data_IF_963919802541
#
_entry.id   IF_963919802541
#
_cell.length_a   1.000
_cell.length_b   1.000
_cell.length_c   1.000
_cell.angle_alpha   90.00
_cell.angle_beta   90.00
_cell.angle_gamma   90.00
#
_symmetry.space_group_name_H-M   'P 1'
#
loop_
_entity.id
_entity.type
_entity.pdbx_description
1 polymer ?
#
# COMPACT_ATOMS: atom_id res chain seq x y z
N UNK A 1 11.74 -89.00 -22.16
CA UNK A 1 12.44 -87.06 -21.70
C UNK A 1 11.90 -86.43 -22.41
N UNK A 2 11.13 -86.60 -23.73
CA UNK A 2 10.72 -85.42 -24.14
C UNK A 2 9.46 -84.94 -23.78
N UNK A 3 8.73 -85.37 -22.75
CA UNK A 3 7.47 -84.50 -22.24
C UNK A 3 7.89 -84.08 -20.64
N UNK A 4 8.58 -84.23 -20.37
CA UNK A 4 9.33 -83.71 -19.27
C UNK A 4 9.79 -81.96 -20.08
N UNK A 5 10.54 -81.65 -20.89
CA UNK A 5 10.86 -80.75 -20.90
C UNK A 5 9.91 -79.82 -21.48
N UNK A 6 8.62 -80.41 -21.82
CA UNK A 6 7.22 -79.36 -22.41
C UNK A 6 6.72 -78.93 -21.00
N UNK A 7 6.81 -79.72 -19.67
CA UNK A 7 5.94 -79.09 -19.22
C UNK A 7 6.73 -77.96 -17.98
N UNK A 8 7.98 -78.06 -18.12
CA UNK A 8 8.76 -76.85 -17.64
C UNK A 8 8.88 -75.86 -18.37
N UNK A 9 8.90 -76.04 -19.48
CA UNK A 9 8.62 -75.07 -20.27
C UNK A 9 7.49 -73.62 -20.20
N UNK A 10 6.37 -74.49 -19.44
CA UNK A 10 4.99 -74.28 -19.49
C UNK A 10 4.49 -73.39 -18.05
N UNK A 11 5.27 -73.91 -17.41
CA UNK A 11 5.62 -72.81 -15.77
C UNK A 11 6.19 -71.92 -15.57
N UNK A 12 7.30 -72.05 -16.70
CA UNK A 12 8.33 -70.77 -16.55
C UNK A 12 6.93 -69.84 -17.41
N UNK A 13 6.77 -69.90 -18.68
CA UNK A 13 5.68 -68.94 -18.95
C UNK A 13 4.90 -68.46 -18.13
N UNK A 14 4.09 -69.13 -17.11
CA UNK A 14 2.89 -68.70 -16.30
C UNK A 14 3.97 -67.80 -14.93
N UNK A 15 4.95 -67.84 -15.22
CA UNK A 15 5.57 -67.48 -13.88
C UNK A 15 5.71 -66.02 -14.13
N UNK A 16 6.19 -65.87 -15.79
CA UNK A 16 6.57 -64.54 -16.11
C UNK A 16 5.55 -63.71 -16.26
N UNK A 17 4.01 -64.18 -16.19
CA UNK A 17 2.45 -62.68 -16.61
C UNK A 17 2.55 -62.18 -15.37
N UNK A 18 2.72 -62.86 -13.87
CA UNK A 18 2.95 -61.95 -12.90
C UNK A 18 3.74 -61.07 -12.60
N UNK A 19 4.65 -60.96 -12.65
CA UNK A 19 5.62 -59.72 -12.67
C UNK A 19 5.29 -58.29 -13.71
N UNK A 20 4.42 -58.54 -14.40
CA UNK A 20 4.08 -57.33 -15.43
C UNK A 20 2.75 -56.56 -14.78
N UNK A 21 2.02 -57.21 -13.49
CA UNK A 21 0.74 -56.92 -12.68
C UNK A 21 1.27 -55.87 -12.06
N UNK A 22 1.87 -55.59 -11.57
CA UNK A 22 2.46 -54.98 -10.50
C UNK A 22 2.94 -53.46 -10.78
N UNK A 23 2.95 -52.52 -12.34
CA UNK A 23 2.54 -50.97 -12.45
C UNK A 23 1.69 -50.67 -11.62
N UNK A 24 2.07 -50.27 -10.13
CA UNK A 24 1.02 -49.59 -9.18
C UNK A 24 0.17 -48.40 -10.04
N UNK A 25 -0.77 -48.05 -9.99
CA UNK A 25 -2.12 -47.22 -10.56
C UNK A 25 -2.02 -46.48 -9.70
N UNK A 26 -0.73 -46.10 -8.53
CA UNK A 26 -0.68 -44.88 -7.78
C UNK A 26 -0.07 -43.51 -8.41
N UNK A 27 -1.34 -42.57 -8.66
CA UNK A 27 -0.22 -41.83 -9.57
C UNK A 27 0.15 -40.76 -8.53
N UNK A 28 1.52 -40.60 -8.83
CA UNK A 28 2.53 -39.58 -7.55
C UNK A 28 1.23 -38.29 -7.33
N UNK A 29 1.35 -38.11 -6.19
CA UNK A 29 1.06 -36.87 -5.44
C UNK A 29 1.99 -35.75 -5.34
N UNK A 30 2.07 -34.42 -5.00
CA UNK A 30 2.34 -33.75 -4.68
C UNK A 30 1.63 -32.15 -4.30
N UNK A 31 2.37 -32.02 -3.28
CA UNK A 31 1.70 -31.39 -2.19
C UNK A 31 2.41 -29.63 -2.50
N UNK A 32 1.70 -28.67 -2.91
CA UNK A 32 2.13 -27.42 -2.97
C UNK A 32 1.48 -26.44 -1.42
N UNK A 33 2.32 -25.78 -1.04
CA UNK A 33 1.69 -25.14 -0.09
C UNK A 33 2.44 -23.54 -0.21
N UNK A 34 1.26 -22.64 -0.16
CA UNK A 34 1.79 -21.18 -0.14
C UNK A 34 1.16 -20.98 1.10
N UNK A 35 2.13 -20.18 1.61
CA UNK A 35 2.06 -19.19 3.00
C UNK A 35 1.82 -17.39 2.50
N UNK A 36 0.50 -17.01 2.80
CA UNK A 36 0.19 -15.66 2.33
C UNK A 36 0.35 -14.78 3.42
N UNK A 37 1.17 -13.86 3.72
CA UNK A 37 1.18 -12.90 4.78
C UNK A 37 0.76 -11.83 4.67
N UNK A 38 0.45 -10.42 5.65
CA UNK A 38 0.19 -9.26 5.02
C UNK A 38 1.32 -8.29 4.74
N UNK A 39 0.98 -7.38 3.38
CA UNK A 39 1.57 -7.10 2.74
C UNK A 39 1.48 -5.58 2.93
N UNK A 40 2.13 -4.65 2.70
CA UNK A 40 2.14 -3.41 2.67
C UNK A 40 2.66 -2.51 1.43
N UNK A 41 2.49 -1.54 0.46
CA UNK A 41 3.25 -0.66 -0.31
C UNK A 41 2.64 0.41 -0.59
N UNK A 42 3.10 1.91 -0.88
CA UNK A 42 2.86 2.89 -1.23
C UNK A 42 3.64 3.34 -2.46
N UNK A 43 3.02 3.59 -3.81
CA UNK A 43 3.59 4.41 -4.77
C UNK A 43 3.27 6.06 -4.92
N UNK A 44 3.90 6.19 -4.77
CA UNK A 44 3.45 8.12 -4.88
C UNK A 44 3.83 8.62 -6.32
N UNK A 45 2.69 9.29 -6.95
CA UNK A 45 2.84 9.39 -8.48
C UNK A 45 3.34 11.42 -8.80
N UNK A 46 2.81 11.88 -8.12
CA UNK A 46 3.07 13.05 -7.46
C UNK A 46 3.89 13.59 -7.06
N UNK A 47 5.44 13.32 -6.98
CA UNK A 47 6.85 13.28 -6.11
C UNK A 47 6.81 14.60 -5.58
N UNK A 48 6.74 15.55 -6.88
CA UNK A 48 6.92 16.64 -6.84
C UNK A 48 5.72 17.57 -7.03
N UNK A 49 5.18 18.54 -6.27
CA UNK A 49 4.15 19.39 -6.70
C UNK A 49 4.11 20.60 -6.11
N UNK A 50 3.26 21.81 -6.72
CA UNK A 50 3.61 23.14 -6.77
C UNK A 50 2.14 23.15 -6.40
N UNK A 51 1.89 24.15 -5.09
CA UNK A 51 0.74 24.91 -4.63
C UNK A 51 0.58 26.11 -5.41
N UNK A 52 -0.66 25.85 -5.91
CA UNK A 52 -1.05 27.06 -6.71
C UNK A 52 -2.59 28.09 -6.13
N UNK A 53 -1.97 29.22 -6.16
CA UNK A 53 -3.44 30.04 -5.58
C UNK A 53 -4.82 29.84 -6.35
N UNK A 54 -5.76 28.91 -5.38
CA UNK A 54 -6.85 28.94 -5.91
C UNK A 54 -7.87 30.14 -5.70
N UNK A 55 -7.71 30.90 -6.74
CA UNK A 55 -8.95 32.33 -6.76
C UNK A 55 -7.77 33.41 -6.74
N UNK A 56 -8.56 34.87 -6.17
CA UNK A 56 -8.00 35.76 -6.27
C UNK A 56 -7.85 36.79 -4.76
N UNK A 57 -6.55 37.57 -5.28
CA UNK A 57 -6.27 38.21 -3.59
C UNK A 57 -6.30 37.13 -2.11
N UNK A 58 -4.95 36.67 -1.99
CA UNK A 58 -5.06 35.92 -0.74
C UNK A 58 -5.40 34.64 -0.92
N UNK A 59 -6.40 34.49 -1.77
CA UNK A 59 -6.78 33.17 -1.71
C UNK A 59 -5.87 31.69 -1.65
N UNK A 60 -6.12 30.85 -0.63
CA UNK A 60 -5.01 29.40 -0.21
C UNK A 60 -4.54 28.97 -1.92
N UNK A 61 -3.12 28.63 -0.90
CA UNK A 61 -2.75 27.67 -2.46
C UNK A 61 -3.20 26.20 -2.56
N UNK A 62 -3.30 25.60 -3.07
CA UNK A 62 -3.75 24.43 -3.53
C UNK A 62 -3.30 23.74 -4.31
N UNK A 63 -3.05 22.34 -4.02
CA UNK A 63 -2.67 20.92 -4.71
C UNK A 63 -2.56 19.55 -4.30
N UNK A 64 -2.81 19.13 -5.56
CA UNK A 64 -3.37 16.88 -4.95
C UNK A 64 -2.05 16.47 -5.34
N UNK A 65 -1.09 15.80 -4.46
CA UNK A 65 -1.05 14.56 -4.29
C UNK A 65 -1.39 13.19 -4.71
N UNK A 66 -0.72 12.44 -5.62
CA UNK A 66 -1.68 11.35 -6.29
C UNK A 66 -0.90 10.51 -6.15
N UNK A 67 -1.73 9.27 -5.42
CA UNK A 67 -0.67 7.88 -4.79
C UNK A 67 -1.37 6.92 -5.24
N UNK A 68 -0.92 5.39 -5.52
CA UNK A 68 -1.81 4.31 -5.16
C UNK A 68 -1.24 3.46 -3.96
N UNK A 69 -2.11 2.91 -3.03
CA UNK A 69 -1.87 1.88 -2.00
C UNK A 69 -1.88 0.55 -2.76
N UNK A 70 -1.19 -0.14 -2.24
CA UNK A 70 -1.47 -1.79 -2.19
C UNK A 70 -1.36 -2.93 -0.12
N UNK A 71 -2.51 -3.01 0.23
CA UNK A 71 -2.61 -3.48 1.22
C UNK A 71 -3.26 -5.28 1.39
N UNK A 72 -2.37 -6.00 2.13
CA UNK A 72 -3.24 -6.92 2.66
C UNK A 72 -3.30 -7.23 3.97
N UNK A 73 -4.11 -6.60 5.03
CA UNK A 73 -4.33 -7.38 6.26
C UNK A 73 -5.22 -8.47 6.61
N UNK A 74 -4.58 -8.69 7.95
CA UNK A 74 -5.19 -10.00 8.36
C UNK A 74 -6.49 -10.38 8.39
N UNK A 75 -6.73 -11.43 8.15
CA UNK A 75 -8.23 -12.05 8.45
C UNK A 75 -9.61 -11.66 9.83
N UNK A 76 -8.05 -12.03 10.32
CA UNK A 76 -8.54 -11.23 12.35
C UNK A 76 -7.68 -10.90 12.87
N UNK A 77 -8.41 -9.48 13.31
CA UNK A 77 -7.05 -8.88 14.26
C UNK A 77 -6.57 -7.82 13.34
N UNK A 78 -6.35 -8.10 11.75
CA UNK A 78 -5.41 -7.43 10.88
C UNK A 78 -5.74 -6.45 11.09
N UNK A 79 -4.99 -5.03 10.76
CA UNK A 79 -5.10 -3.49 11.07
C UNK A 79 -4.14 -3.37 9.77
N UNK A 80 -4.79 -1.74 8.98
CA UNK A 80 -3.22 -0.92 8.01
C UNK A 80 -3.70 0.37 8.59
N UNK A 81 -2.55 1.63 8.58
CA UNK A 81 -3.06 2.67 7.94
C UNK A 81 -1.96 3.44 7.09
N UNK A 82 -1.96 4.24 6.17
CA UNK A 82 -1.36 5.44 5.69
C UNK A 82 -1.24 6.58 6.62
N UNK A 83 -0.22 7.02 7.08
CA UNK A 83 0.04 8.46 7.60
C UNK A 83 1.03 8.97 6.53
N UNK A 84 1.29 10.59 7.14
CA UNK A 84 2.21 11.25 6.02
C UNK A 84 2.52 12.37 8.00
N UNK A 85 3.60 12.95 7.30
CA UNK A 85 4.49 13.66 8.30
C UNK A 85 5.52 14.47 7.27
N UNK A 86 5.45 15.70 7.79
CA UNK A 86 6.25 17.15 7.35
C UNK A 86 7.81 16.77 7.85
N UNK A 87 8.43 15.67 7.36
CA UNK A 87 9.64 15.83 7.51
C UNK A 87 10.74 17.18 7.51
N UNK A 88 10.41 18.19 6.09
CA UNK A 88 11.47 18.99 6.22
C UNK A 88 10.04 20.14 6.20
N UNK A 89 10.14 21.06 7.16
CA UNK A 89 9.18 22.18 7.34
C UNK A 89 9.96 23.45 6.15
N UNK A 90 9.40 24.61 5.52
CA UNK A 90 9.74 25.35 4.40
C UNK A 90 10.61 25.76 4.51
N UNK A 91 11.50 25.82 3.47
CA UNK A 91 12.87 26.61 3.79
C UNK A 91 12.72 27.87 3.75
N UNK A 92 13.19 28.48 4.92
CA UNK A 92 13.05 30.00 4.90
C UNK A 92 13.60 30.75 4.32
N UNK A 93 13.32 31.78 2.99
CA UNK A 93 13.68 32.96 2.26
C UNK A 93 14.55 33.92 3.03
N UNK A 94 14.22 33.71 4.53
CA UNK A 94 14.56 34.82 5.71
C UNK A 94 13.11 35.88 5.20
N UNK A 95 13.06 36.32 6.91
CA UNK A 95 11.74 37.14 6.62
C UNK A 95 10.31 36.34 7.62
N UNK A 96 9.11 36.72 7.35
CA UNK A 96 8.12 36.15 6.95
C UNK A 96 7.84 34.83 5.95
N UNK A 97 7.93 33.61 6.82
CA UNK A 97 7.30 32.96 5.10
C UNK A 97 7.01 31.25 5.71
N UNK A 98 6.15 30.75 4.57
CA UNK A 98 5.22 29.70 5.45
C UNK A 98 6.05 28.95 6.47
N UNK A 99 5.39 28.30 7.41
CA UNK A 99 6.10 27.24 8.22
C UNK A 99 5.07 26.39 8.58
N UNK A 100 5.22 24.81 9.10
CA UNK A 100 4.07 23.94 9.48
C UNK A 100 4.62 23.98 10.91
N UNK A 101 5.94 24.57 11.51
CA UNK A 101 6.39 24.29 12.92
C UNK A 101 5.55 25.74 13.55
N UNK A 102 6.22 26.57 13.15
CA UNK A 102 6.13 28.00 13.23
C UNK A 102 5.41 29.16 12.32
N UNK A 103 4.37 29.07 11.87
CA UNK A 103 3.70 30.06 10.84
C UNK A 103 3.49 31.47 11.56
N UNK A 104 3.50 32.42 10.69
CA UNK A 104 3.64 33.58 10.64
C UNK A 104 2.39 33.86 11.82
N UNK A 105 1.08 33.89 11.63
CA UNK A 105 -0.06 33.87 12.31
C UNK A 105 -0.40 32.39 12.41
N UNK A 106 -1.08 32.76 13.64
CA UNK A 106 -1.22 31.31 14.39
C UNK A 106 -2.37 30.36 13.71
N UNK A 107 -3.31 30.77 12.48
CA UNK A 107 -4.12 30.24 11.65
C UNK A 107 -3.54 29.66 10.17
N UNK A 108 -2.18 30.09 9.82
CA UNK A 108 -1.71 29.72 8.61
C UNK A 108 -1.38 28.39 8.77
N UNK A 109 -2.44 27.34 8.96
CA UNK A 109 -1.30 26.01 8.40
C UNK A 109 -1.19 25.61 6.94
N UNK A 110 -0.22 24.12 6.91
CA UNK A 110 -0.38 23.77 6.23
C UNK A 110 -1.24 22.01 6.47
N UNK A 111 -2.48 22.43 5.75
CA UNK A 111 -3.87 21.11 5.45
C UNK A 111 -3.76 20.38 4.43
N UNK A 112 -4.35 19.17 4.79
CA UNK A 112 -4.76 18.34 3.79
C UNK A 112 -6.35 17.81 3.97
N UNK A 113 -6.56 17.24 3.03
CA UNK A 113 -7.68 16.02 2.74
C UNK A 113 -7.61 15.31 2.09
N UNK A 114 -8.23 14.00 1.99
CA UNK A 114 -8.04 12.44 1.87
C UNK A 114 -9.04 12.13 0.98
N UNK A 115 -8.67 12.00 -0.21
CA UNK A 115 -9.55 10.57 -1.11
C UNK A 115 -8.83 9.33 -0.89
N UNK A 116 -9.31 8.11 -0.15
CA UNK A 116 -8.68 7.14 0.14
C UNK A 116 -9.87 6.29 -0.11
N UNK A 117 -10.80 5.94 -1.86
CA UNK A 117 -11.23 4.53 -2.20
C UNK A 117 -11.28 3.22 -1.19
N UNK A 118 -11.70 2.02 -0.82
CA UNK A 118 -11.82 1.15 -0.35
C UNK A 118 -11.43 0.29 -1.16
N UNK A 119 -10.07 -1.04 -0.65
CA UNK A 119 -9.98 -2.30 -1.65
C UNK A 119 -11.12 -2.86 -1.60
N UNK A 120 -10.68 -3.71 -2.48
CA UNK A 120 -11.62 -5.25 -3.12
C UNK A 120 -12.33 -5.90 -1.68
N UNK A 121 -11.52 -6.00 -1.17
CA UNK A 121 -12.19 -6.66 0.24
C UNK A 121 -11.50 -5.67 1.60
N UNK A 122 -12.72 -5.85 2.82
CA UNK A 122 -12.23 -4.91 3.53
C UNK A 122 -12.65 -3.38 3.57
N UNK A 123 -12.42 -2.77 4.74
CA UNK A 123 -12.82 -1.17 4.49
C UNK A 123 -11.71 -0.52 4.57
N UNK A 124 -11.56 0.89 3.77
CA UNK A 124 -10.35 1.97 4.24
C UNK A 124 -11.66 3.10 4.63
N UNK A 125 -10.50 3.65 5.96
CA UNK A 125 -11.59 4.99 6.06
C UNK A 125 -10.36 5.91 5.86
N UNK A 126 -10.71 7.28 5.18
CA UNK A 126 -9.53 7.91 4.56
C UNK A 126 -10.34 9.24 5.88
N UNK A 127 -8.91 9.89 5.87
CA UNK A 127 -9.29 11.24 6.95
C UNK A 127 -10.44 12.10 6.78
N UNK A 128 -10.37 12.53 7.68
CA UNK A 128 -12.00 13.40 7.88
C UNK A 128 -11.71 14.52 8.52
N UNK A 129 -12.60 15.33 6.78
CA UNK A 129 -11.98 16.76 6.84
C UNK A 129 -10.58 17.42 6.94
N UNK A 130 -10.14 18.55 7.03
CA UNK A 130 -8.90 19.12 6.79
C UNK A 130 -7.94 18.62 8.12
N UNK A 131 -7.42 18.10 7.83
CA UNK A 131 -5.95 17.69 9.15
C UNK A 131 -4.76 18.39 9.13
N UNK A 132 -4.65 19.18 9.93
CA UNK A 132 -3.29 19.76 10.44
C UNK A 132 -2.10 19.06 9.74
N UNK A 133 -1.32 19.15 9.16
CA UNK A 133 0.12 18.90 9.10
C UNK A 133 0.55 18.91 10.34
N UNK A 134 2.09 17.81 10.89
CA UNK A 134 2.80 18.49 11.48
C UNK A 134 4.52 18.06 11.31
N UNK A 135 5.15 18.58 12.03
CA UNK A 135 6.62 18.64 11.60
C UNK A 135 7.15 17.66 13.10
N UNK A 136 6.43 17.14 14.15
CA UNK A 136 6.27 16.59 15.36
C UNK A 136 5.28 14.82 15.63
N UNK A 137 4.87 14.84 14.59
CA UNK A 137 4.04 13.49 14.66
C UNK A 137 3.53 13.57 13.41
N UNK A 138 3.27 12.04 12.80
CA UNK A 138 2.29 11.12 11.85
C UNK A 138 1.01 11.73 11.78
N UNK A 139 0.80 12.39 10.87
CA UNK A 139 -0.70 12.03 10.69
C UNK A 139 -1.86 11.24 9.74
N UNK A 140 -2.87 11.26 10.51
CA UNK A 140 -3.72 9.95 9.57
C UNK A 140 -4.00 10.54 7.87
N UNK A 141 -3.83 9.86 7.19
CA UNK A 141 -4.52 9.88 5.63
C UNK A 141 -5.60 8.92 5.27
N UNK A 142 -5.05 7.39 6.08
CA UNK A 142 -6.24 6.50 6.24
C UNK A 142 -6.06 5.54 7.09
N UNK A 143 -6.97 4.60 7.40
CA UNK A 143 -7.02 3.53 8.23
C UNK A 143 -7.44 2.10 7.81
N UNK A 144 -7.10 1.43 7.73
CA UNK A 144 -7.89 -0.43 7.48
C UNK A 144 -7.88 -0.93 8.20
N UNK A 145 -9.50 -1.51 8.20
CA UNK A 145 -9.64 -2.65 8.77
C UNK A 145 -9.43 -4.42 8.47
N UNK A 146 -9.87 -4.99 9.01
CA UNK A 146 -9.45 -6.60 8.67
C UNK A 146 -10.12 -7.36 7.42
N UNK A 147 -9.10 -8.27 7.18
CA UNK A 147 -9.13 -8.44 5.53
C UNK A 147 -9.28 -7.79 4.41
N UNK A 148 -8.66 -6.21 4.59
CA UNK A 148 -8.33 -5.18 3.63
C UNK A 148 -7.57 -5.85 2.67
N UNK A 149 -7.94 -6.40 1.41
CA UNK A 149 -7.40 -6.87 0.39
C UNK A 149 -7.61 -5.67 -0.89
N UNK A 150 -6.21 -4.85 -1.05
CA UNK A 150 -6.18 -4.56 -2.77
C UNK A 150 -6.22 -5.15 -4.06
N UNK A 151 -6.64 -4.88 -5.61
CA UNK A 151 -6.60 -5.46 -6.19
C UNK A 151 -4.91 -5.27 -6.68
N UNK A 152 -4.49 -6.27 -7.91
CA UNK A 152 -3.33 -6.75 -8.18
C UNK A 152 -2.77 -4.96 -8.34
N UNK A 153 -2.86 -4.29 -9.20
CA UNK A 153 -3.53 -2.82 -9.66
C UNK A 153 -3.06 -1.75 -8.67
N UNK A 154 -3.61 -2.16 -7.12
CA UNK A 154 -3.53 -0.89 -6.15
C UNK A 154 -4.59 -0.32 -6.17
N UNK A 155 -4.87 0.41 -5.41
CA UNK A 155 -6.13 1.79 -5.64
C UNK A 155 -5.59 2.84 -5.63
N UNK A 156 -6.08 4.14 -6.56
CA UNK A 156 -5.61 5.12 -6.61
C UNK A 156 -6.30 6.15 -5.50
N UNK A 157 -5.96 6.93 -4.98
CA UNK A 157 -6.10 7.63 -4.10
C UNK A 157 -4.94 9.30 -3.94
N UNK A 158 -6.28 10.18 -3.31
CA UNK A 158 -5.07 11.30 -3.34
C UNK A 158 -5.55 11.95 -1.75
N UNK A 159 -4.39 13.11 -1.89
CA UNK A 159 -4.20 13.90 -0.84
C UNK A 159 -4.16 15.05 -1.65
N UNK A 160 -5.58 16.09 -1.19
CA UNK A 160 -5.38 17.46 -1.75
C UNK A 160 -4.70 18.66 -0.46
N UNK A 161 -4.02 19.28 -0.90
CA UNK A 161 -3.44 20.27 -0.20
C UNK A 161 -3.63 21.64 -0.09
N UNK A 162 -3.67 21.86 0.96
CA UNK A 162 -4.05 23.67 1.12
C UNK A 162 -3.21 24.17 2.45
N UNK A 163 -2.56 25.70 1.66
CA UNK A 163 -2.23 26.19 2.81
C UNK A 163 -2.65 27.71 2.67
N UNK A 164 -2.74 28.03 3.83
CA UNK A 164 -3.69 29.33 4.26
C UNK A 164 -2.33 30.58 3.07
N UNK A 165 -3.37 31.56 2.57
CA UNK A 165 -1.88 32.80 1.59
C UNK A 165 -1.89 33.47 2.34
N UNK A 166 -1.03 34.04 3.72
CA UNK A 166 -1.14 35.37 4.66
C UNK A 166 -0.53 36.40 3.58
N UNK A 167 -1.03 37.54 3.29
CA UNK A 167 -0.76 38.62 3.48
C UNK A 167 1.33 38.98 3.67
N UNK A 168 1.30 38.48 5.16
CA UNK A 168 2.96 38.56 5.98
C UNK A 168 3.99 37.83 4.91
N UNK A 169 3.49 37.00 4.31
CA UNK A 169 4.01 35.99 3.48
C UNK A 169 5.30 37.47 2.55
N UNK A 170 6.79 36.86 2.47
CA UNK A 170 7.12 37.41 1.31
C UNK A 170 7.47 36.88 -0.29
N UNK A 171 7.65 37.03 -0.93
CA UNK A 171 7.83 36.83 -2.25
C UNK A 171 9.06 35.74 -2.20
N UNK A 172 8.46 34.44 -2.62
CA UNK A 172 9.68 33.75 -2.35
C UNK A 172 9.12 32.24 -3.28
N UNK A 173 9.93 31.37 -3.25
CA UNK A 173 9.93 30.07 -3.35
C UNK A 173 10.39 29.27 -2.46
N UNK A 174 9.06 28.74 -1.95
CA UNK A 174 8.90 27.81 -0.46
C UNK A 174 9.03 26.01 -0.21
N UNK A 175 9.94 25.49 -0.31
CA UNK A 175 9.96 24.24 -0.22
C UNK A 175 9.48 22.89 1.26
N UNK A 176 8.60 22.17 1.34
CA UNK A 176 8.14 21.30 2.77
C UNK A 176 9.10 19.59 2.00
N UNK A 177 8.97 19.17 2.99
CA UNK A 177 9.28 18.09 2.56
C UNK A 177 8.34 16.87 3.34
N UNK A 178 7.61 16.26 2.64
CA UNK A 178 6.46 15.53 3.40
C UNK A 178 6.70 13.76 3.47
N UNK A 179 6.68 12.96 4.44
CA UNK A 179 7.19 11.46 4.16
C UNK A 179 5.66 10.81 4.41
N UNK A 180 5.57 9.89 3.24
CA UNK A 180 4.25 9.07 3.80
C UNK A 180 4.49 7.98 3.71
N UNK A 181 3.97 7.18 4.77
CA UNK A 181 4.22 5.89 5.44
C UNK A 181 3.48 4.95 5.53
N UNK A 182 2.94 3.52 5.24
CA UNK A 182 2.22 3.13 5.36
C UNK A 182 2.37 1.34 5.54
N UNK A 183 1.35 0.68 6.36
CA UNK A 183 1.80 -0.09 7.08
C UNK A 183 0.38 -1.11 7.38
N UNK A 184 0.80 -2.72 7.46
CA UNK A 184 -0.05 -3.50 7.96
C UNK A 184 0.61 -4.14 8.63
N UNK A 185 -0.61 -4.69 9.99
CA UNK A 185 -0.35 -5.67 11.23
C UNK A 185 -1.31 -6.58 11.14
N UNK A 186 -1.09 -7.73 11.43
CA UNK A 186 -1.23 -8.92 11.60
C UNK A 186 -1.93 -9.29 13.02
#
# INVERSE_FOLDING_TARGET
MKKILALTALALLLAASSALAQLGTTAPTATVTVNVGTEAALTIQTAALTLNQNGSNFADYTGTTNFTYFIRTAKTGGVGSIVLEVTGDFSAGGGSSPSVKSPPTSTDFLYYSCTVPSPTSGTATACTGPVNSSTTASTSVATFGTDARSPKAGVSSSVLWGLSNDPLYQTGSYTATVTYTISAVS
#
